data_IF_344185848398
#
_entry.id   IF_344185848398
#
_cell.length_a   1.000
_cell.length_b   1.000
_cell.length_c   1.000
_cell.angle_alpha   90.00
_cell.angle_beta   90.00
_cell.angle_gamma   90.00
#
_symmetry.space_group_name_H-M   'P 1'
#
loop_
_entity.id
_entity.type
_entity.pdbx_description
1 polymer ?
#
# COMPACT_ATOMS: atom_id res chain seq x y z
N UNK A 1 7.56 13.69 4.93
CA UNK A 1 8.22 14.04 4.02
C UNK A 1 7.74 14.67 3.07
N UNK A 2 7.71 15.49 2.06
CA UNK A 2 7.07 16.70 1.25
C UNK A 2 7.17 15.60 0.07
N UNK A 3 5.89 16.12 -0.68
CA UNK A 3 5.79 14.92 -2.28
C UNK A 3 7.03 15.89 -3.08
N UNK A 4 7.50 15.47 -4.19
CA UNK A 4 8.04 15.35 -4.97
C UNK A 4 7.09 16.00 -6.22
N UNK A 5 6.08 15.88 -6.66
CA UNK A 5 5.23 16.07 -7.46
C UNK A 5 4.04 16.08 -7.27
N UNK A 6 3.25 16.91 -7.94
CA UNK A 6 1.66 17.35 -8.00
C UNK A 6 0.98 16.20 -8.11
N UNK A 7 1.25 15.06 -8.86
CA UNK A 7 0.59 13.67 -9.12
C UNK A 7 1.25 13.00 -7.77
N UNK A 8 2.27 13.08 -7.43
CA UNK A 8 2.43 12.19 -5.28
C UNK A 8 1.20 13.05 -4.80
N UNK A 9 1.66 14.30 -4.66
CA UNK A 9 0.77 15.18 -3.55
C UNK A 9 -1.16 14.43 -3.82
N UNK A 10 -1.40 14.76 -5.14
CA UNK A 10 -3.03 14.32 -5.32
C UNK A 10 -3.26 12.82 -5.04
N UNK A 11 -2.53 12.42 -5.41
CA UNK A 11 -2.45 10.46 -4.69
C UNK A 11 -2.78 10.35 -3.24
N UNK A 12 -1.64 11.01 -2.78
CA UNK A 12 -1.44 11.15 -1.29
C UNK A 12 -3.40 11.38 -0.29
N UNK A 13 -3.42 12.89 -1.52
CA UNK A 13 -4.92 13.48 -0.87
C UNK A 13 -6.02 12.80 -0.83
N UNK A 14 -6.22 12.21 -2.15
CA UNK A 14 -7.06 11.03 -2.50
C UNK A 14 -7.06 9.71 -1.70
N UNK A 15 -5.99 9.15 -1.24
CA UNK A 15 -5.94 8.46 -0.49
C UNK A 15 -6.21 8.57 1.71
N UNK A 16 -5.70 9.90 1.81
CA UNK A 16 -5.81 10.10 3.10
C UNK A 16 -7.84 10.34 2.99
N UNK A 17 -8.48 10.93 1.82
CA UNK A 17 -9.63 10.97 1.96
C UNK A 17 -10.18 9.81 1.76
N UNK A 18 -9.90 8.73 0.97
CA UNK A 18 -10.59 7.45 1.23
C UNK A 18 -11.05 7.14 2.67
N UNK A 19 -9.53 6.74 3.06
CA UNK A 19 -9.40 6.10 4.63
C UNK A 19 -10.01 7.22 5.20
N UNK A 20 -10.54 8.82 5.49
CA UNK A 20 -11.50 9.47 5.92
C UNK A 20 -12.67 9.22 5.69
N UNK A 21 -13.15 8.33 4.51
CA UNK A 21 -14.89 7.78 4.49
C UNK A 21 -14.86 6.62 4.55
N UNK A 22 -14.04 5.42 4.33
CA UNK A 22 -14.42 4.18 5.23
C UNK A 22 -14.18 4.40 7.14
N UNK A 23 -14.03 5.18 7.47
CA UNK A 23 -14.23 4.78 8.72
C UNK A 23 -15.91 5.73 9.40
N UNK A 24 -16.80 5.88 8.43
CA UNK A 24 -18.13 5.60 8.52
C UNK A 24 -19.24 4.85 8.43
N UNK A 25 -18.76 3.62 7.79
CA UNK A 25 -19.41 1.88 7.21
C UNK A 25 -19.75 1.59 7.99
N UNK A 26 -19.92 1.71 9.42
CA UNK A 26 -20.13 0.82 10.56
C UNK A 26 -20.33 0.81 11.61
N UNK A 27 -21.91 1.29 12.45
CA UNK A 27 -22.42 1.39 13.77
C UNK A 27 -22.06 0.29 14.41
N UNK A 28 -21.32 -0.02 14.91
CA UNK A 28 -21.30 -0.91 15.90
C UNK A 28 -20.19 -0.13 17.26
N UNK A 29 -20.60 0.18 18.11
CA UNK A 29 -19.76 0.27 19.48
C UNK A 29 -19.74 -0.99 20.19
N UNK A 30 -19.16 -2.14 20.07
CA UNK A 30 -17.96 -3.40 20.49
C UNK A 30 -16.83 -2.40 20.63
N UNK A 31 -16.34 -3.01 22.19
CA UNK A 31 -15.14 -2.60 22.49
C UNK A 31 -13.76 -2.99 22.06
N UNK A 32 -13.48 -2.48 21.40
CA UNK A 32 -11.80 -2.93 21.06
C UNK A 32 -11.03 -1.81 20.00
N UNK A 33 -10.19 -1.71 20.52
CA UNK A 33 -9.08 -0.53 19.62
C UNK A 33 -8.32 -1.16 18.85
N UNK A 34 -8.93 -2.17 17.87
CA UNK A 34 -7.99 -3.00 17.02
C UNK A 34 -8.36 -2.73 15.71
N UNK A 35 -9.48 -1.66 15.11
CA UNK A 35 -9.89 -2.22 13.59
C UNK A 35 -9.41 -0.73 12.92
N UNK A 36 -8.29 0.09 12.75
CA UNK A 36 -8.04 1.31 11.94
C UNK A 36 -6.69 1.34 11.80
N UNK A 37 -6.81 -0.03 10.83
CA UNK A 37 -4.99 -0.42 9.77
C UNK A 37 -5.92 0.43 8.96
N UNK A 38 -4.36 1.64 8.27
CA UNK A 38 -4.75 1.70 7.11
C UNK A 38 -4.06 1.24 6.56
N UNK A 39 -4.51 0.71 5.24
CA UNK A 39 -3.69 -0.42 4.09
C UNK A 39 -3.62 0.88 2.81
N UNK A 40 -2.68 0.28 1.95
CA UNK A 40 -2.45 0.62 0.42
C UNK A 40 -2.36 -0.41 0.00
N UNK A 41 -2.62 -0.53 -1.73
CA UNK A 41 -2.41 -1.77 -2.59
C UNK A 41 -2.23 -1.04 -3.79
N UNK A 42 -0.90 -1.06 -4.19
CA UNK A 42 -0.45 -0.24 -5.27
C UNK A 42 0.03 -1.45 -6.40
N UNK A 43 -0.42 -1.26 -7.49
CA UNK A 43 -0.17 -1.81 -8.87
C UNK A 43 1.37 -1.54 -9.28
N UNK A 44 2.22 -2.53 -9.59
CA UNK A 44 3.55 -2.42 -10.01
C UNK A 44 3.77 -3.19 -11.27
N UNK A 45 4.57 -2.69 -11.89
CA UNK A 45 5.06 -3.42 -12.83
C UNK A 45 6.24 -4.29 -12.51
N UNK A 46 6.47 -5.48 -13.09
CA UNK A 46 7.17 -6.95 -12.90
C UNK A 46 8.46 -6.59 -12.97
N UNK A 47 9.25 -5.75 -13.41
CA UNK A 47 10.66 -4.59 -13.48
C UNK A 47 10.91 -3.63 -12.61
N UNK A 48 9.86 -3.26 -11.66
CA UNK A 48 10.02 -1.93 -10.77
C UNK A 48 10.04 -2.57 -9.21
N UNK A 49 9.26 -4.01 -9.19
CA UNK A 49 8.96 -4.57 -8.13
C UNK A 49 10.01 -5.74 -7.50
N UNK A 50 11.63 -5.77 -8.66
CA UNK A 50 12.39 -6.15 -8.31
C UNK A 50 13.58 -4.81 -7.59
N UNK A 51 13.34 -3.91 -8.25
CA UNK A 51 13.99 -2.89 -7.86
C UNK A 51 13.41 -2.44 -6.43
N UNK A 52 12.23 -2.10 -5.59
CA UNK A 52 11.87 -2.95 -4.69
C UNK A 52 12.11 -3.47 -3.40
N UNK A 53 12.02 -4.40 -4.10
CA UNK A 53 12.71 -5.45 -3.26
C UNK A 53 14.37 -5.59 -2.76
N UNK A 54 15.19 -5.27 -4.17
CA UNK A 54 16.80 -5.29 -4.15
C UNK A 54 16.97 -6.01 -3.98
N UNK A 55 18.38 -6.59 -3.64
CA UNK A 55 19.66 -7.00 -4.10
C UNK A 55 19.29 -8.07 -2.33
N UNK A 56 18.84 -9.44 -3.04
CA UNK A 56 18.09 -10.23 -1.24
C UNK A 56 17.12 -9.55 -0.27
N UNK A 57 16.11 -8.66 -0.96
CA UNK A 57 15.46 -7.95 0.07
C UNK A 57 15.91 -7.02 0.70
N UNK A 58 17.29 -6.66 0.55
CA UNK A 58 18.03 -5.87 1.53
C UNK A 58 16.58 -4.12 1.41
N UNK A 59 16.45 -3.64 0.20
CA UNK A 59 15.63 -2.48 0.09
C UNK A 59 14.40 -2.09 1.13
N UNK A 60 13.79 -3.34 0.31
CA UNK A 60 12.14 -3.61 1.20
C UNK A 60 12.36 -4.02 2.68
N UNK A 61 13.47 -4.90 3.23
CA UNK A 61 13.67 -4.78 4.54
C UNK A 61 14.12 -3.44 5.00
N UNK A 62 14.57 -2.43 4.59
CA UNK A 62 15.23 -1.01 5.07
C UNK A 62 13.99 -0.88 5.14
N UNK A 63 12.88 -0.48 3.75
CA UNK A 63 12.26 0.69 4.51
C UNK A 63 11.07 -0.11 5.15
N UNK A 64 10.55 -1.12 5.39
CA UNK A 64 10.45 -1.75 6.69
C UNK A 64 10.37 -1.41 7.80
N UNK A 65 11.80 -1.05 8.09
CA UNK A 65 12.74 -0.90 9.23
C UNK A 65 12.64 0.87 9.83
N UNK A 66 12.49 1.47 8.61
CA UNK A 66 12.59 2.89 8.61
C UNK A 66 11.39 3.11 8.83
N UNK A 67 10.57 3.36 8.35
CA UNK A 67 9.22 3.59 8.58
C UNK A 67 8.56 2.64 9.41
N UNK A 68 8.66 1.49 9.62
CA UNK A 68 7.60 0.50 10.44
C UNK A 68 6.29 -0.11 10.17
N UNK A 69 6.35 -0.06 8.38
CA UNK A 69 5.46 -0.92 8.08
C UNK A 69 5.30 -2.32 7.61
N UNK A 70 4.48 -2.79 7.62
CA UNK A 70 4.54 -3.82 6.34
C UNK A 70 4.49 -3.88 4.97
N UNK A 71 6.02 -4.65 4.36
CA UNK A 71 5.33 -4.10 2.60
C UNK A 71 5.70 -5.17 2.18
N UNK A 72 4.56 -5.92 1.43
CA UNK A 72 4.21 -7.22 0.94
C UNK A 72 3.85 -7.45 -0.62
N UNK A 73 4.52 -8.38 -1.40
CA UNK A 73 4.26 -8.24 -2.44
C UNK A 73 2.77 -9.72 -2.80
N UNK A 74 1.86 -9.38 -3.16
CA UNK A 74 0.91 -10.37 -3.71
C UNK A 74 0.93 -11.46 -4.75
N UNK A 75 0.60 -12.23 -4.38
CA UNK A 75 0.91 -13.13 -5.84
C UNK A 75 -0.32 -12.90 -6.55
N UNK A 76 -0.04 -13.57 -8.13
CA UNK A 76 -0.74 -12.49 -9.22
C UNK A 76 -2.87 -12.97 -9.28
N UNK A 77 -2.28 -13.82 -7.98
CA UNK A 77 -4.32 -14.38 -8.28
C UNK A 77 -5.20 -13.22 -7.32
N UNK A 78 -3.85 -12.03 -6.71
CA UNK A 78 -4.93 -11.01 -5.98
C UNK A 78 -4.62 -9.79 -6.85
N UNK A 79 -4.29 -10.06 -8.60
CA UNK A 79 -4.60 -8.97 -9.11
C UNK A 79 -6.06 -8.70 -9.44
N UNK A 80 -6.68 -7.51 -9.35
CA UNK A 80 -7.68 -6.69 -9.51
C UNK A 80 -7.99 -6.93 -11.25
N UNK A 81 -9.45 -6.71 -11.48
CA UNK A 81 -9.55 -7.41 -12.79
C UNK A 81 -9.30 -6.21 -13.96
N UNK A 82 -8.41 -5.31 -13.76
CA UNK A 82 -7.46 -4.24 -14.47
C UNK A 82 -6.10 -4.22 -14.20
N UNK A 83 -5.67 -5.64 -13.60
CA UNK A 83 -4.65 -6.04 -13.78
C UNK A 83 -3.77 -6.86 -15.08
N UNK A 84 -2.46 -6.82 -15.38
CA UNK A 84 -2.56 -7.66 -16.73
C UNK A 84 -1.05 -8.65 -15.91
N UNK A 85 -1.12 -9.62 -16.48
CA UNK A 85 0.05 -10.52 -16.30
C UNK A 85 1.39 -10.57 -15.87
N UNK A 86 1.80 -8.78 -16.23
CA UNK A 86 2.84 -8.16 -16.24
C UNK A 86 3.23 -7.44 -14.75
N UNK A 87 2.11 -7.33 -14.09
CA UNK A 87 1.49 -6.28 -12.75
C UNK A 87 1.74 -7.03 -11.99
N UNK A 88 2.47 -6.43 -10.72
CA UNK A 88 2.67 -7.12 -9.40
C UNK A 88 2.21 -6.14 -8.48
N UNK A 89 1.12 -6.72 -7.56
CA UNK A 89 0.27 -6.23 -6.06
C UNK A 89 1.27 -5.70 -5.25
N UNK A 90 1.06 -4.77 -4.61
CA UNK A 90 2.02 -4.49 -3.62
C UNK A 90 1.25 -4.05 -2.42
N UNK A 91 1.43 -4.20 -1.21
CA UNK A 91 0.14 -4.55 -0.31
C UNK A 91 1.13 -3.72 0.81
N UNK A 92 0.83 -2.37 1.41
CA UNK A 92 1.52 -1.41 2.28
C UNK A 92 0.31 -1.75 3.96
N UNK A 93 1.17 -2.17 4.71
CA UNK A 93 -0.05 -2.00 6.39
C UNK A 93 0.65 -1.39 7.14
#
# INVERSE_FOLDING_TARGET
MEPDCDAQDALLKVHARIVEEDHFGGMVPDDDNENNVVTARLLFLDNMVGCLLGKCGDVIQRLQIETGVSICVLPADHLPTCGMSTDELVHVI
#
